data_IF_403395757942
#
_entry.id   IF_403395757942
#
_cell.length_a   1.000
_cell.length_b   1.000
_cell.length_c   1.000
_cell.angle_alpha   90.00
_cell.angle_beta   90.00
_cell.angle_gamma   90.00
#
_symmetry.space_group_name_H-M   'P 1'
#
loop_
_entity.id
_entity.type
_entity.pdbx_description
1 polymer ?
#
# COMPACT_ATOMS: atom_id res chain seq x y z
N UNK A 1 -20.24 -17.91 10.15
CA UNK A 1 -20.86 -16.92 10.49
C UNK A 1 -19.72 -16.12 11.04
N UNK A 2 -19.34 -14.86 10.35
CA UNK A 2 -18.15 -14.09 10.87
C UNK A 2 -19.35 -12.73 11.87
N UNK A 3 -19.00 -12.68 12.86
CA UNK A 3 -19.40 -11.77 13.43
C UNK A 3 -18.36 -10.08 13.09
N UNK A 4 -19.28 -9.58 12.13
CA UNK A 4 -18.90 -8.12 11.62
C UNK A 4 -19.21 -7.70 12.81
N UNK A 5 -18.27 -6.73 13.81
CA UNK A 5 -17.81 -6.06 14.88
C UNK A 5 -18.14 -4.43 14.23
N UNK A 6 -19.31 -4.08 14.13
CA UNK A 6 -19.53 -2.74 13.05
C UNK A 6 -19.29 -1.63 14.34
N UNK A 7 -18.29 -1.72 15.43
CA UNK A 7 -17.68 -0.76 16.11
C UNK A 7 -16.16 -0.13 16.44
N UNK A 8 -15.98 -1.09 15.14
CA UNK A 8 -13.93 -0.49 14.88
C UNK A 8 -13.81 0.21 14.03
N UNK A 9 -13.89 1.36 13.87
CA UNK A 9 -13.40 2.60 12.40
C UNK A 9 -12.44 3.33 13.34
N UNK A 10 -11.18 3.56 12.15
CA UNK A 10 -9.67 3.99 12.81
C UNK A 10 -8.83 4.22 11.78
N UNK A 11 -8.14 5.11 12.09
CA UNK A 11 -6.86 5.41 11.14
C UNK A 11 -5.95 4.33 11.46
N UNK A 12 -5.31 4.20 10.57
CA UNK A 12 -3.76 2.57 10.26
C UNK A 12 -3.55 3.05 9.41
N UNK A 13 -2.31 3.60 9.87
CA UNK A 13 -0.91 3.34 9.31
C UNK A 13 -0.61 2.00 8.89
N UNK A 14 -0.09 1.96 7.41
CA UNK A 14 0.34 0.51 7.17
C UNK A 14 1.66 0.25 6.39
N UNK A 15 2.28 -0.34 6.40
CA UNK A 15 3.20 -0.95 5.68
C UNK A 15 2.99 -1.83 4.65
N UNK A 16 3.18 -1.30 2.97
CA UNK A 16 3.09 -2.57 2.35
C UNK A 16 4.70 -2.58 1.73
N UNK A 17 4.52 -3.96 1.46
CA UNK A 17 5.61 -4.45 0.71
C UNK A 17 5.65 -4.88 -0.53
N UNK A 18 6.04 -4.23 -1.74
CA UNK A 18 6.27 -4.74 -2.54
C UNK A 18 7.41 -5.54 -3.06
N UNK A 19 7.18 -6.18 -3.80
CA UNK A 19 8.72 -7.41 -4.33
C UNK A 19 8.20 -7.71 -5.91
N UNK A 20 9.68 -7.11 -7.16
CA UNK A 20 9.66 -7.78 -7.57
C UNK A 20 10.84 -8.71 -7.99
N UNK A 21 10.90 -10.01 -8.56
CA UNK A 21 11.92 -11.25 -8.45
C UNK A 21 12.70 -10.89 -7.20
N UNK A 22 14.15 -10.82 -6.85
CA UNK A 22 14.96 -10.11 -5.64
C UNK A 22 15.01 -8.94 -5.05
N UNK A 23 14.19 -8.10 -5.93
CA UNK A 23 14.09 -6.36 -5.71
C UNK A 23 12.56 -6.09 -4.73
N UNK A 24 13.35 -5.19 -3.58
CA UNK A 24 11.84 -4.77 -2.50
C UNK A 24 11.66 -3.73 -2.68
N UNK A 25 10.81 -2.78 -1.82
CA UNK A 25 10.89 -1.87 -1.71
C UNK A 25 9.05 -1.88 -0.50
N UNK A 26 8.96 -1.04 0.24
CA UNK A 26 8.03 -0.50 1.17
C UNK A 26 7.31 1.16 0.99
N UNK A 27 6.08 1.02 1.31
CA UNK A 27 5.59 2.00 0.67
C UNK A 27 4.97 2.21 2.31
N UNK A 28 4.76 3.33 3.05
CA UNK A 28 3.85 3.72 4.32
C UNK A 28 2.87 4.39 3.76
N UNK A 29 1.55 4.01 4.45
CA UNK A 29 0.82 4.86 4.05
C UNK A 29 -0.89 5.14 4.94
N UNK A 30 -1.95 5.60 4.91
CA UNK A 30 -2.97 5.70 5.90
C UNK A 30 -3.95 5.22 4.78
N UNK A 31 -4.73 4.31 5.61
CA UNK A 31 -6.17 4.02 5.08
C UNK A 31 -7.00 4.32 6.71
N UNK A 32 -8.18 4.75 6.23
CA UNK A 32 -9.48 4.97 6.98
C UNK A 32 -10.38 4.16 6.80
N UNK A 33 -10.99 3.56 7.69
CA UNK A 33 -11.86 2.29 7.41
C UNK A 33 -11.76 1.37 8.40
N UNK A 34 -12.21 -0.09 8.15
CA UNK A 34 -12.85 -0.89 9.21
C UNK A 34 -11.43 -1.86 9.37
N UNK A 35 -11.11 -2.06 10.39
CA UNK A 35 -9.37 -2.21 10.46
C UNK A 35 -9.16 -3.96 10.52
N UNK A 36 -9.84 -4.35 9.81
CA UNK A 36 -9.72 -6.20 9.48
C UNK A 36 -8.25 -6.25 8.15
N UNK A 37 -7.40 -6.88 9.09
CA UNK A 37 -6.52 -6.77 8.13
C UNK A 37 -6.62 -7.58 6.69
N UNK A 38 -7.55 -8.41 6.52
CA UNK A 38 -8.45 -8.55 5.35
C UNK A 38 -8.41 -7.21 4.60
N UNK A 39 -9.42 -6.43 5.04
CA UNK A 39 -9.66 -5.25 4.27
C UNK A 39 -8.95 -4.64 3.50
N UNK A 40 -7.54 -4.28 4.56
CA UNK A 40 -6.88 -3.33 4.37
C UNK A 40 -5.57 -4.32 2.92
N UNK A 41 -5.75 -5.49 2.65
CA UNK A 41 -5.38 -6.20 1.46
C UNK A 41 -6.27 -6.54 0.35
N UNK A 42 -7.10 -6.15 0.34
CA UNK A 42 -8.22 -5.55 -0.71
C UNK A 42 -7.94 -4.88 -1.35
N UNK A 43 -7.76 -3.74 -0.53
CA UNK A 43 -7.76 -2.36 -0.85
C UNK A 43 -6.20 -1.01 -0.94
N UNK A 44 -5.35 -2.38 -0.69
CA UNK A 44 -3.86 -1.72 -1.06
C UNK A 44 -3.63 -0.80 -2.54
N UNK A 45 -4.48 -0.81 -3.21
CA UNK A 45 -4.61 -0.19 -4.50
C UNK A 45 -5.25 1.05 -4.30
N UNK A 46 -5.92 1.19 -3.54
CA UNK A 46 -7.12 2.03 -3.30
C UNK A 46 -6.45 3.05 -1.43
N UNK A 47 -5.52 2.95 -1.28
CA UNK A 47 -4.33 3.76 -0.70
C UNK A 47 -4.22 5.01 -1.72
N UNK A 48 -4.93 6.07 -1.28
CA UNK A 48 -5.03 7.11 -1.78
C UNK A 48 -3.77 8.12 -1.94
N UNK A 49 -3.14 7.93 -0.61
CA UNK A 49 -2.02 8.60 -0.46
C UNK A 49 -0.64 7.45 0.08
N UNK A 50 0.24 7.01 -0.40
CA UNK A 50 1.54 6.56 0.01
C UNK A 50 2.61 7.98 0.76
N UNK A 51 2.59 8.29 1.93
CA UNK A 51 3.93 8.90 2.43
C UNK A 51 5.33 8.56 1.78
N UNK A 52 5.61 9.49 1.40
CA UNK A 52 7.44 9.47 0.81
C UNK A 52 8.30 9.64 1.24
N UNK A 53 8.07 10.41 2.08
CA UNK A 53 8.96 10.60 3.61
C UNK A 53 9.78 9.19 3.86
N UNK A 54 8.37 8.48 4.30
CA UNK A 54 8.69 7.29 5.08
C UNK A 54 8.98 5.74 4.29
N UNK A 55 8.83 6.06 2.54
CA UNK A 55 8.84 5.09 1.74
C UNK A 55 10.06 4.60 1.69
N UNK A 56 10.82 3.51 1.31
CA UNK A 56 12.33 3.41 1.45
C UNK A 56 12.19 2.73 -0.87
N UNK A 57 11.46 2.90 -1.12
CA UNK A 57 11.05 3.13 -2.92
C UNK A 57 10.35 4.61 -3.00
N UNK A 58 11.17 5.07 -3.85
CA UNK A 58 10.05 6.19 -4.83
C UNK A 58 9.17 5.51 -5.48
N UNK A 59 7.98 5.96 -4.97
CA UNK A 59 7.28 5.65 -5.50
C UNK A 59 6.03 7.06 -6.04
N UNK A 60 5.43 6.81 -7.51
CA UNK A 60 4.98 7.78 -8.00
C UNK A 60 4.05 7.28 -8.72
N UNK A 61 2.46 7.20 -8.31
CA UNK A 61 1.53 7.33 -9.49
C UNK A 61 1.56 8.46 -10.27
N UNK A 62 1.22 7.70 -11.30
CA UNK A 62 1.55 8.05 -12.95
C UNK A 62 -0.09 8.70 -12.89
N UNK A 63 -1.06 9.64 -13.47
CA UNK A 63 -2.34 9.35 -14.22
C UNK A 63 -1.88 10.04 -15.62
N UNK A 64 -1.31 9.00 -17.08
CA UNK A 64 -1.42 9.62 -18.02
C UNK A 64 -3.18 9.88 -18.61
N UNK A 65 -2.86 11.18 -19.36
CA UNK A 65 -4.05 11.64 -20.37
C UNK A 65 -4.45 10.47 -21.09
N UNK A 66 -5.63 10.83 -21.02
CA UNK A 66 -6.19 9.30 -21.63
C UNK A 66 -6.57 7.70 -20.66
N UNK A 67 -6.57 7.59 -19.61
CA UNK A 67 -7.28 7.17 -18.56
C UNK A 67 -6.35 6.04 -17.84
N UNK A 68 -5.25 6.28 -18.63
CA UNK A 68 -4.26 4.97 -18.21
C UNK A 68 -3.73 5.41 -16.56
N UNK A 69 -4.07 4.87 -15.26
CA UNK A 69 -3.71 5.25 -14.49
C UNK A 69 -2.74 4.02 -13.99
N UNK A 70 -1.50 4.72 -14.01
CA UNK A 70 0.07 3.74 -13.79
C UNK A 70 0.74 4.21 -12.67
N UNK A 71 1.01 3.19 -11.81
CA UNK A 71 2.43 3.78 -11.11
C UNK A 71 3.70 3.17 -11.33
N UNK A 72 4.94 3.81 -10.87
CA UNK A 72 6.05 3.64 -10.46
C UNK A 72 7.08 3.51 -9.22
N UNK A 73 7.76 2.51 -9.30
CA UNK A 73 8.34 2.42 -7.64
C UNK A 73 10.08 2.18 -7.61
N UNK A 74 10.19 2.51 -7.29
CA UNK A 74 12.13 1.99 -7.71
C UNK A 74 12.31 1.14 -6.24
N UNK A 75 12.63 0.11 -6.60
CA UNK A 75 12.95 -1.22 -5.30
C UNK A 75 14.21 -1.44 -5.69
N UNK A 76 14.73 -2.15 -4.32
CA UNK A 76 16.37 -1.98 -3.94
C UNK A 76 16.83 -3.40 -3.88
N UNK A 77 17.43 -4.09 -4.66
CA UNK A 77 17.91 -5.47 -3.88
C UNK A 77 19.10 -5.52 -2.46
N UNK A 78 19.43 -6.54 -2.11
CA UNK A 78 20.58 -6.54 -0.69
C UNK A 78 21.29 -6.06 -1.72
N UNK A 79 22.31 -5.87 -2.41
CA UNK A 79 23.57 -5.58 -3.22
C UNK A 79 23.10 -4.19 -3.13
N UNK A 80 22.44 -2.95 -3.51
CA UNK A 80 22.20 -2.10 -3.61
C UNK A 80 21.69 -2.20 -5.05
N UNK A 81 21.46 -2.45 -5.72
CA UNK A 81 21.27 -2.49 -6.89
C UNK A 81 19.27 -2.12 -7.27
N UNK A 82 19.36 -1.36 -8.12
CA UNK A 82 17.66 -0.78 -8.13
C UNK A 82 17.05 -1.53 -9.87
N UNK A 83 15.97 -1.59 -9.38
CA UNK A 83 15.07 -1.80 -10.17
C UNK A 83 13.61 -1.15 -10.64
N UNK A 84 13.52 -0.21 -11.65
CA UNK A 84 12.22 0.39 -11.87
C UNK A 84 11.08 -0.44 -12.14
N UNK A 85 10.03 -0.58 -11.43
CA UNK A 85 9.03 -1.48 -11.67
C UNK A 85 7.71 -0.52 -11.81
N UNK A 86 7.72 -0.24 -12.94
CA UNK A 86 6.58 0.56 -13.69
C UNK A 86 5.22 -0.32 -14.61
N UNK A 87 4.05 -0.16 -13.85
CA UNK A 87 2.95 -1.01 -14.33
C UNK A 87 1.66 -0.05 -14.37
N UNK A 88 0.61 -0.87 -15.18
CA UNK A 88 -1.03 -0.03 -14.72
C UNK A 88 -1.12 -0.53 -13.06
N UNK A 89 -1.85 0.38 -12.42
CA UNK A 89 -2.30 0.48 -10.92
C UNK A 89 -2.98 -0.67 -10.50
N UNK A 90 -3.71 -1.49 -11.51
CA UNK A 90 -4.80 -2.46 -11.20
C UNK A 90 -3.85 -3.61 -11.25
N UNK A 91 -2.69 -3.65 -11.93
CA UNK A 91 -1.37 -4.85 -11.62
C UNK A 91 -0.81 -4.67 -10.06
N UNK A 92 -0.81 -3.53 -9.06
CA UNK A 92 0.11 -3.22 -7.81
C UNK A 92 0.03 -4.36 -7.19
N UNK A 93 -1.30 -5.12 -6.92
CA UNK A 93 -1.69 -6.30 -5.96
C UNK A 93 -0.96 -7.42 -6.39
N UNK A 94 -0.10 -7.41 -7.73
CA UNK A 94 0.15 -8.75 -8.02
C UNK A 94 1.66 -8.77 -7.25
N UNK A 95 1.97 -7.13 -6.90
CA UNK A 95 3.39 -6.72 -6.40
C UNK A 95 3.88 -6.98 -4.88
N UNK A 96 2.28 -6.66 -4.32
CA UNK A 96 2.13 -6.56 -2.87
C UNK A 96 2.68 -7.88 -2.33
N UNK A 97 3.55 -7.99 -1.42
CA UNK A 97 4.11 -9.48 -0.70
C UNK A 97 3.78 -9.07 0.93
N UNK A 98 3.29 -8.41 1.32
CA UNK A 98 2.90 -8.30 2.79
C UNK A 98 2.27 -6.82 3.19
N UNK A 99 1.39 -6.95 4.02
CA UNK A 99 0.77 -5.44 4.62
C UNK A 99 0.74 -5.56 5.59
N UNK A 100 1.36 -4.63 6.38
CA UNK A 100 1.43 -4.61 7.80
C UNK A 100 1.11 -3.13 8.71
N UNK A 101 -0.10 -3.83 9.99
CA UNK A 101 -0.40 -2.27 10.60
C UNK A 101 0.80 -2.12 11.47
N UNK A 102 1.12 -0.77 11.35
CA UNK A 102 2.27 -0.44 12.04
C UNK A 102 1.58 0.25 13.19
N UNK A 103 0.50 1.26 12.74
CA UNK A 103 -0.38 1.96 13.87
C UNK A 103 -1.62 2.09 14.11
N UNK A 104 -2.35 1.64 14.76
CA UNK A 104 -3.89 1.83 14.95
C UNK A 104 -4.29 3.26 15.66
N UNK A 105 -5.11 4.22 15.53
CA UNK A 105 -6.14 5.00 16.02
C UNK A 105 -7.29 4.58 15.88
N UNK A 106 -7.95 4.08 16.84
CA UNK A 106 -9.17 3.97 16.80
C UNK A 106 -10.18 5.43 17.17
N UNK A 107 -11.28 5.42 16.39
CA UNK A 107 -12.37 6.97 16.41
C UNK A 107 -13.38 6.18 17.01
N UNK A 108 -14.09 6.95 17.79
CA UNK A 108 -15.03 6.70 18.40
C UNK A 108 -16.60 6.95 17.57
N UNK A 109 -17.33 6.26 16.99
CA UNK A 109 -18.36 6.67 16.26
C UNK A 109 -19.57 7.29 17.03
N UNK A 110 -19.62 8.61 16.95
CA UNK A 110 -20.48 9.49 17.81
C UNK A 110 -21.80 9.00 17.66
#
# INVERSE_FOLDING_TARGET
MYRHNPQRYGVYKVKVTLQYDEYKGHLYGEDEGHGEGWELLFNASEITQYDQINSDCDYERKFLKESYDMFEAKLVNEKGETYLLNDYIYNLNDYITAIEIIECQEKELK
#
